data_IF_560680749941
#
_entry.id   IF_560680749941
#
_cell.length_a   1.000
_cell.length_b   1.000
_cell.length_c   1.000
_cell.angle_alpha   90.00
_cell.angle_beta   90.00
_cell.angle_gamma   90.00
#
_symmetry.space_group_name_H-M   'P 1'
#
loop_
_entity.id
_entity.type
_entity.pdbx_description
1 polymer ?
#
# COMPACT_ATOMS: atom_id res chain seq x y z
N UNK A 1 18.99 -13.29 -2.22
CA UNK A 1 18.50 -13.95 -0.67
C UNK A 1 17.43 -13.63 -0.36
N UNK A 2 15.37 -13.79 -1.00
CA UNK A 2 14.97 -12.76 -0.56
C UNK A 2 14.37 -12.08 0.70
N UNK A 3 14.51 -10.97 1.10
CA UNK A 3 14.21 -10.31 2.06
C UNK A 3 12.41 -11.08 2.82
N UNK A 4 12.91 -11.56 4.23
CA UNK A 4 11.62 -11.82 4.50
C UNK A 4 10.51 -10.52 4.74
N UNK A 5 9.06 -10.94 4.99
CA UNK A 5 8.44 -9.06 5.53
C UNK A 5 8.82 -9.08 6.76
N UNK A 6 9.56 -7.92 6.82
CA UNK A 6 9.63 -7.65 8.34
C UNK A 6 8.10 -7.58 8.94
N UNK A 7 7.85 -7.77 10.84
CA UNK A 7 6.70 -7.56 10.68
C UNK A 7 5.64 -6.58 10.75
N UNK A 8 6.43 -5.54 10.86
CA UNK A 8 5.86 -4.18 10.67
C UNK A 8 5.21 -4.24 9.02
N UNK A 9 5.43 -5.28 8.10
CA UNK A 9 4.69 -4.89 6.58
C UNK A 9 3.22 -5.82 6.92
N UNK A 10 3.53 -6.98 7.86
CA UNK A 10 2.60 -8.19 7.98
C UNK A 10 1.65 -7.32 8.79
N UNK A 11 2.08 -6.75 9.58
CA UNK A 11 0.83 -5.78 10.58
C UNK A 11 0.04 -4.57 9.80
N UNK A 12 1.03 -4.36 8.34
CA UNK A 12 0.69 -3.12 7.56
C UNK A 12 -0.95 -3.26 6.71
N UNK A 13 -0.62 -4.72 6.22
CA UNK A 13 -1.34 -5.19 4.98
C UNK A 13 -2.56 -5.77 6.29
N UNK A 14 -2.28 -6.75 7.10
CA UNK A 14 -3.99 -7.24 8.28
C UNK A 14 -4.45 -6.03 8.92
N UNK A 15 -3.60 -4.81 8.82
CA UNK A 15 -4.72 -3.65 9.17
C UNK A 15 -5.65 -2.87 8.34
N UNK A 16 -5.02 -3.20 6.84
CA UNK A 16 -5.52 -2.83 5.94
C UNK A 16 -7.01 -3.39 5.79
N UNK A 17 -6.60 -4.41 5.67
CA UNK A 17 -7.24 -6.01 5.48
C UNK A 17 -8.38 -5.43 6.49
N UNK A 18 -8.29 -5.58 7.63
CA UNK A 18 -9.47 -5.15 8.58
C UNK A 18 -9.99 -3.78 8.65
N UNK A 19 -9.23 -2.94 8.48
CA UNK A 19 -10.22 -1.62 8.50
C UNK A 19 -11.23 -1.11 6.79
N UNK A 20 -10.81 -1.99 5.42
CA UNK A 20 -11.70 -2.54 4.75
C UNK A 20 -13.11 -3.26 5.18
N UNK A 21 -12.46 -4.01 5.37
CA UNK A 21 -13.87 -5.30 6.27
C UNK A 21 -14.71 -4.69 7.07
N UNK A 22 -14.22 -3.69 8.06
CA UNK A 22 -15.39 -2.79 9.12
C UNK A 22 -15.74 -1.94 8.42
N UNK A 23 -15.33 -0.85 7.37
CA UNK A 23 -16.19 -0.06 6.63
C UNK A 23 -16.78 -0.55 5.69
N UNK A 24 -17.09 -1.62 5.28
CA UNK A 24 -18.33 -3.08 4.97
C UNK A 24 -19.16 -3.36 4.97
N UNK A 25 -19.25 -3.34 6.54
CA UNK A 25 -19.68 -3.80 7.69
C UNK A 25 -19.69 -5.27 7.97
N UNK A 26 -18.64 -5.67 7.49
CA UNK A 26 -18.68 -7.55 7.16
C UNK A 26 -18.18 -8.15 8.90
N UNK A 27 -18.66 -9.23 8.88
CA UNK A 27 -17.65 -9.99 9.90
C UNK A 27 -16.80 -10.72 9.23
N UNK A 28 -15.89 -11.64 10.17
CA UNK A 28 -14.87 -12.39 9.43
C UNK A 28 -15.65 -13.59 8.66
N UNK A 29 -16.58 -14.02 9.63
CA UNK A 29 -17.38 -15.49 8.69
C UNK A 29 -17.89 -14.75 7.07
N UNK A 30 -18.61 -13.69 6.89
CA UNK A 30 -18.67 -13.17 5.38
C UNK A 30 -17.66 -12.44 4.68
N UNK A 31 -16.21 -12.29 5.52
CA UNK A 31 -15.35 -12.06 4.33
C UNK A 31 -14.52 -13.57 3.76
N UNK A 32 -14.61 -14.49 4.87
CA UNK A 32 -14.37 -15.75 4.31
C UNK A 32 -15.31 -16.39 3.42
N UNK A 33 -16.65 -16.08 3.44
CA UNK A 33 -17.57 -16.65 2.58
C UNK A 33 -17.27 -15.96 1.32
N UNK A 34 -16.57 -14.77 0.81
CA UNK A 34 -16.64 -13.82 -0.13
C UNK A 34 -15.13 -14.47 -0.73
N UNK A 35 -14.43 -14.78 0.12
CA UNK A 35 -12.87 -15.16 -0.42
C UNK A 35 -12.33 -16.44 -0.27
N UNK A 36 -13.38 -17.57 -0.09
CA UNK A 36 -12.91 -18.86 0.28
C UNK A 36 -12.05 -18.93 1.45
N UNK A 37 -11.32 -18.10 2.27
CA UNK A 37 -10.93 -17.91 3.18
C UNK A 37 -10.88 -18.22 4.63
N UNK A 38 -10.89 -19.23 5.62
CA UNK A 38 -11.67 -19.79 6.99
C UNK A 38 -11.06 -18.51 7.52
N UNK A 39 -11.90 -18.22 8.18
CA UNK A 39 -12.51 -16.84 9.65
C UNK A 39 -11.34 -16.93 10.33
N UNK A 40 -10.89 -17.85 10.98
CA UNK A 40 -9.69 -17.71 11.80
C UNK A 40 -8.47 -17.41 10.76
N UNK A 41 -8.23 -18.18 9.78
CA UNK A 41 -6.65 -17.40 9.23
C UNK A 41 -6.83 -16.21 8.66
N UNK A 42 -8.08 -15.25 8.07
CA UNK A 42 -8.42 -14.45 8.02
C UNK A 42 -8.09 -13.21 9.37
N UNK A 43 -8.88 -13.85 10.33
CA UNK A 43 -7.89 -13.16 11.94
C UNK A 43 -6.59 -13.14 12.36
N UNK A 44 -6.13 -14.07 11.76
CA UNK A 44 -4.51 -14.69 11.86
C UNK A 44 -3.68 -13.18 11.06
N UNK A 45 -4.35 -13.12 10.10
CA UNK A 45 -3.81 -12.02 9.30
C UNK A 45 -3.75 -10.68 9.79
N UNK A 46 -5.00 -10.71 9.84
CA UNK A 46 -5.87 -8.82 10.68
C UNK A 46 -4.39 -8.75 11.18
N UNK A 47 -4.41 -9.45 12.19
CA UNK A 47 -3.10 -9.36 13.33
C UNK A 47 -2.17 -9.13 13.29
N UNK A 48 -2.09 -9.70 11.98
CA UNK A 48 -0.25 -9.61 11.57
C UNK A 48 0.52 -10.78 12.21
N UNK A 49 -0.04 -11.87 13.03
CA UNK A 49 0.25 -13.50 12.99
C UNK A 49 0.44 -14.38 12.22
N UNK A 50 0.37 -13.92 11.06
CA UNK A 50 0.96 -14.84 10.36
C UNK A 50 1.51 -14.31 8.81
N UNK A 51 2.01 -14.62 7.58
CA UNK A 51 2.60 -14.54 6.82
C UNK A 51 1.23 -15.14 5.37
N UNK A 52 0.71 -14.16 4.68
CA UNK A 52 -0.36 -14.77 3.81
C UNK A 52 0.15 -15.32 2.39
N UNK A 53 0.02 -15.95 1.87
CA UNK A 53 0.24 -15.98 0.65
C UNK A 53 -0.26 -15.02 -0.40
N UNK A 54 0.54 -14.91 -1.50
CA UNK A 54 -0.25 -14.09 -3.08
C UNK A 54 -1.51 -14.39 -3.06
N UNK A 55 -1.98 -15.84 -3.59
CA UNK A 55 -3.11 -16.07 -3.43
C UNK A 55 -3.68 -15.76 -2.31
N UNK A 56 -3.50 -15.70 -1.34
CA UNK A 56 -4.04 -15.79 0.14
C UNK A 56 -5.11 -14.08 0.16
N UNK A 57 -4.01 -13.33 -0.53
CA UNK A 57 -4.06 -11.65 -0.06
C UNK A 57 -5.18 -11.41 -1.33
N UNK A 58 -4.77 -12.12 -2.51
CA UNK A 58 -5.60 -12.12 -3.91
C UNK A 58 -7.44 -12.67 -3.98
N UNK A 59 -7.43 -13.89 -3.35
CA UNK A 59 -8.36 -13.98 -2.78
C UNK A 59 -9.36 -13.10 -1.41
N UNK A 60 -8.73 -12.76 -0.46
CA UNK A 60 -9.54 -11.68 0.47
C UNK A 60 -9.25 -9.94 -0.62
N UNK A 61 -8.51 -9.58 -1.50
CA UNK A 61 -8.98 -8.91 -2.38
C UNK A 61 -10.09 -8.30 -2.60
N UNK A 62 -9.94 -9.35 -3.39
CA UNK A 62 -11.42 -10.25 -4.43
C UNK A 62 -12.66 -10.45 -3.27
N UNK A 63 -12.38 -10.90 -2.54
CA UNK A 63 -13.67 -10.98 -1.37
C UNK A 63 -13.91 -9.28 -0.64
N UNK A 64 -13.14 -8.63 -0.82
CA UNK A 64 -13.78 -7.09 -0.27
C UNK A 64 -14.00 -6.51 -1.42
N UNK A 65 -13.94 -6.81 -2.59
CA UNK A 65 -13.73 -5.67 -4.03
C UNK A 65 -13.19 -4.61 -4.16
N UNK A 66 -11.73 -5.05 -4.03
CA UNK A 66 -10.54 -4.26 -3.93
C UNK A 66 -9.19 -4.90 -4.51
N UNK A 67 -8.89 -3.52 -5.48
CA UNK A 67 -7.35 -4.12 -6.25
C UNK A 67 -6.63 -4.24 -5.06
N UNK A 68 -5.84 -5.90 -5.26
CA UNK A 68 -4.78 -6.22 -4.24
C UNK A 68 -3.36 -5.34 -3.89
N UNK A 69 -3.46 -4.02 -5.18
CA UNK A 69 -2.38 -3.68 -4.63
C UNK A 69 -2.80 -2.31 -3.36
N UNK A 70 -3.86 -2.12 -3.33
CA UNK A 70 -4.76 -1.13 -2.24
C UNK A 70 -4.51 -1.72 -0.87
N UNK A 71 -4.51 -2.98 -0.81
CA UNK A 71 -4.06 -4.35 0.37
C UNK A 71 -2.58 -4.02 0.99
N UNK A 72 -1.65 -3.60 0.00
CA UNK A 72 -0.29 -3.76 -0.15
C UNK A 72 0.16 -2.15 0.13
N UNK A 73 -0.93 -1.45 -0.06
CA UNK A 73 -0.57 0.39 -0.30
C UNK A 73 0.62 0.33 -1.26
N UNK A 74 0.53 -0.23 -2.61
CA UNK A 74 0.96 0.48 -3.60
C UNK A 74 0.04 1.12 -4.05
N UNK A 75 -1.09 1.83 -3.66
CA UNK A 75 -2.13 2.45 -4.59
C UNK A 75 -0.41 3.84 -4.16
N UNK A 76 -0.26 4.87 -5.55
CA UNK A 76 0.22 5.64 -5.08
C UNK A 76 -0.77 6.94 -4.96
N UNK A 77 -0.38 6.90 -3.77
CA UNK A 77 -0.63 8.33 -2.73
C UNK A 77 0.19 9.00 -3.04
N UNK A 78 0.21 10.13 -4.26
CA UNK A 78 0.81 11.21 -4.01
C UNK A 78 0.50 12.36 -3.05
N UNK A 79 1.54 12.85 -2.86
CA UNK A 79 1.44 14.41 -1.73
C UNK A 79 1.07 15.31 -2.55
N UNK A 80 -0.42 15.89 -2.14
CA UNK A 80 -0.83 17.36 -3.30
C UNK A 80 0.38 18.23 -3.25
N UNK A 81 1.08 18.56 -2.84
CA UNK A 81 2.15 18.93 -3.68
C UNK A 81 3.25 18.14 -4.41
N UNK A 82 3.30 16.93 -4.40
CA UNK A 82 3.93 16.43 -5.78
C UNK A 82 2.77 16.47 -6.92
N UNK A 83 1.83 16.29 -6.88
CA UNK A 83 0.83 16.83 -7.94
C UNK A 83 1.10 18.05 -8.45
N UNK A 84 1.05 19.30 -7.35
CA UNK A 84 1.07 20.86 -7.99
C UNK A 84 2.80 20.89 -8.94
N UNK A 85 3.55 20.21 -7.83
CA UNK A 85 4.92 19.95 -8.80
C UNK A 85 4.81 19.22 -10.05
N UNK A 86 4.34 18.27 -10.48
CA UNK A 86 4.07 18.02 -11.69
C UNK A 86 3.68 18.94 -12.21
N UNK A 87 2.69 18.86 -12.15
CA UNK A 87 1.87 20.19 -13.08
C UNK A 87 2.89 21.57 -13.43
N UNK A 88 3.41 22.22 -12.36
CA UNK A 88 3.75 23.55 -12.62
C UNK A 88 5.61 23.00 -13.46
N UNK A 89 6.17 21.89 -12.94
CA UNK A 89 7.34 21.18 -13.87
C UNK A 89 7.12 21.09 -15.16
N UNK A 90 6.03 20.70 -15.46
CA UNK A 90 5.33 20.51 -17.34
C UNK A 90 5.32 21.94 -17.76
N UNK A 91 4.82 22.78 -17.02
CA UNK A 91 4.60 23.80 -17.74
C UNK A 91 5.82 25.10 -17.47
N UNK A 92 6.80 24.77 -17.49
CA UNK A 92 8.10 25.40 -17.06
C UNK A 92 9.42 25.11 -18.42
N UNK A 93 9.57 25.70 -18.76
CA UNK A 93 10.97 25.74 -19.88
C UNK A 93 12.09 24.53 -19.29
N UNK A 94 12.37 23.84 -20.48
CA UNK A 94 14.04 23.38 -20.20
C UNK A 94 14.74 23.67 -19.24
N UNK A 95 15.20 24.97 -19.14
CA UNK A 95 16.52 25.62 -18.23
C UNK A 95 15.70 25.14 -16.69
N UNK A 96 14.73 25.89 -16.81
CA UNK A 96 14.34 25.50 -15.47
C UNK A 96 13.54 24.21 -14.62
N UNK A 97 13.23 23.34 -15.44
CA UNK A 97 13.04 21.98 -15.27
C UNK A 97 14.77 21.33 -14.95
N UNK A 98 15.58 21.77 -15.84
CA UNK A 98 16.99 21.40 -15.35
C UNK A 98 17.67 21.67 -14.02
N UNK A 99 17.19 23.27 -13.73
CA UNK A 99 17.57 23.73 -12.62
C UNK A 99 17.27 23.21 -11.10
N UNK A 100 15.69 22.68 -11.43
CA UNK A 100 14.80 22.14 -10.08
C UNK A 100 15.06 20.67 -10.25
N UNK A 101 16.04 19.82 -10.94
CA UNK A 101 16.43 18.59 -10.99
C UNK A 101 17.61 18.74 -9.96
N UNK A 102 18.36 19.68 -10.50
CA UNK A 102 19.92 19.79 -9.81
C UNK A 102 19.33 19.95 -8.28
N UNK A 103 19.02 21.10 -8.37
CA UNK A 103 18.24 21.07 -6.89
C UNK A 103 17.72 20.21 -6.32
N UNK A 104 16.98 19.55 -6.29
CA UNK A 104 16.61 18.48 -5.69
C UNK A 104 17.46 17.33 -5.54
N UNK A 105 18.31 16.59 -6.83
CA UNK A 105 18.92 15.78 -6.78
C UNK A 105 20.53 16.16 -5.44
N UNK A 106 20.19 17.58 -5.48
CA UNK A 106 21.51 17.49 -4.20
C UNK A 106 21.24 18.31 -3.08
N UNK A 107 19.93 18.45 -2.76
CA UNK A 107 18.79 18.24 -1.61
C UNK A 107 18.99 17.19 -0.90
N UNK A 108 18.62 16.29 -1.77
CA UNK A 108 18.54 14.56 -1.69
C UNK A 108 19.54 14.20 -1.32
N UNK A 109 20.71 14.34 -1.98
CA UNK A 109 22.18 14.02 -1.38
C UNK A 109 22.48 14.02 0.47
N UNK A 110 21.98 15.49 0.40
CA UNK A 110 22.56 16.35 1.87
C UNK A 110 21.91 15.71 2.86
N UNK A 111 20.46 14.98 2.67
CA UNK A 111 19.50 13.97 3.42
C UNK A 111 19.95 12.75 3.87
N UNK A 112 21.28 12.02 3.37
CA UNK A 112 21.90 10.61 3.38
C UNK A 112 22.86 10.57 4.32
N UNK A 113 23.44 12.02 4.89
CA UNK A 113 24.46 12.17 5.53
C UNK A 113 23.91 12.41 7.31
#
# INVERSE_FOLDING_TARGET
>A
MANAPSINQLLKVGREIRRRREALGLTLDQLSDRSGITPNYIGTIENGKRDASMSTLNGIAVGLGVPLGELLGTTLCFHPSTIELARLFDQTTGEVQTAILVLLRTSAKLRRR
#
